data_IF_928620377790
#
_entry.id   IF_928620377790
#
_cell.length_a   1.000
_cell.length_b   1.000
_cell.length_c   1.000
_cell.angle_alpha   90.00
_cell.angle_beta   90.00
_cell.angle_gamma   90.00
#
_symmetry.space_group_name_H-M   'P 1'
#
loop_
_entity.id
_entity.type
_entity.pdbx_description
1 polymer ?
#
# COMPACT_ATOMS: atom_id res chain seq x y z
N UNK A 1 1.54 -18.44 -1.47
CA UNK A 1 2.12 -17.26 -1.12
C UNK A 1 1.02 -16.94 -0.13
N UNK A 2 1.52 -15.61 0.85
CA UNK A 2 0.84 -14.97 2.10
C UNK A 2 -0.10 -13.90 1.16
N UNK A 3 -1.24 -14.84 0.41
CA UNK A 3 -2.10 -13.42 0.36
C UNK A 3 -2.89 -13.34 1.10
N UNK A 4 -3.70 -12.19 1.87
CA UNK A 4 -4.31 -11.79 2.87
C UNK A 4 -5.75 -10.71 1.99
N UNK A 5 -6.82 -11.13 2.42
CA UNK A 5 -8.04 -10.73 1.91
C UNK A 5 -8.38 -10.03 3.37
N UNK A 6 -8.62 -8.85 3.25
CA UNK A 6 -9.35 -7.90 4.71
C UNK A 6 -10.25 -7.48 4.05
N UNK A 7 -11.82 -7.67 4.66
CA UNK A 7 -13.16 -7.05 4.88
C UNK A 7 -13.05 -5.69 5.19
N UNK A 8 -13.61 -4.77 5.21
CA UNK A 8 -13.40 -3.45 5.84
C UNK A 8 -14.82 -2.80 5.88
N UNK A 9 -15.34 -2.46 7.19
CA UNK A 9 -16.42 -1.28 7.28
C UNK A 9 -15.84 -0.02 8.52
N UNK A 10 -16.64 0.64 7.53
CA UNK A 10 -16.73 1.93 7.86
C UNK A 10 -17.72 2.73 8.42
N UNK A 11 -18.16 2.85 10.11
CA UNK A 11 -19.37 3.28 10.06
C UNK A 11 -19.65 4.23 9.65
N UNK A 12 -20.87 4.71 9.53
CA UNK A 12 -21.38 5.82 9.53
C UNK A 12 -21.37 6.86 10.77
N UNK A 13 -20.86 8.23 9.93
CA UNK A 13 -20.49 9.27 11.47
C UNK A 13 -22.11 9.96 10.96
N UNK A 14 -22.35 9.91 12.22
CA UNK A 14 -23.77 11.22 12.63
C UNK A 14 -23.65 12.77 12.10
N UNK A 15 -21.98 12.85 12.16
CA UNK A 15 -21.14 14.20 11.72
C UNK A 15 -20.28 13.76 10.66
N UNK A 16 -20.46 14.93 9.71
CA UNK A 16 -19.03 14.99 8.63
C UNK A 16 -17.89 15.18 9.23
N UNK A 17 -16.93 14.21 9.85
CA UNK A 17 -15.93 14.63 10.40
C UNK A 17 -15.11 15.97 9.94
N UNK A 18 -13.89 16.44 10.40
CA UNK A 18 -13.46 17.85 9.94
C UNK A 18 -12.80 17.30 9.15
N UNK A 19 -12.30 18.17 8.00
CA UNK A 19 -11.22 17.46 7.45
C UNK A 19 -10.21 16.89 7.98
N UNK A 20 -9.40 17.11 9.38
CA UNK A 20 -8.60 15.95 10.14
C UNK A 20 -8.89 15.00 10.06
N UNK A 21 -10.23 14.12 9.63
CA UNK A 21 -10.46 12.93 10.38
C UNK A 21 -10.62 11.70 9.19
N UNK A 22 -9.78 11.06 8.67
CA UNK A 22 -9.52 9.93 8.16
C UNK A 22 -9.55 8.47 8.21
N UNK A 23 -10.35 8.20 8.12
CA UNK A 23 -10.52 6.56 7.84
C UNK A 23 -9.29 5.60 7.92
N UNK A 24 -8.73 6.23 6.44
CA UNK A 24 -7.00 5.64 6.93
C UNK A 24 -5.47 7.27 6.82
N UNK A 25 -5.23 6.68 7.18
CA UNK A 25 -3.65 7.80 7.36
C UNK A 25 -3.11 7.87 5.86
N UNK A 26 -2.64 8.27 5.31
CA UNK A 26 -1.94 8.75 4.29
C UNK A 26 -0.40 7.29 4.63
N UNK A 27 -0.59 6.24 3.60
CA UNK A 27 0.78 4.97 3.52
C UNK A 27 0.37 4.64 2.22
N UNK A 28 1.62 4.10 2.22
CA UNK A 28 1.74 2.89 1.19
C UNK A 28 2.00 1.46 1.59
N UNK A 29 1.45 0.89 0.53
CA UNK A 29 1.17 -0.69 1.32
C UNK A 29 2.51 -1.69 1.16
N UNK A 30 2.64 -2.47 2.04
CA UNK A 30 4.07 -3.08 2.82
C UNK A 30 4.48 -4.43 0.84
N UNK A 31 3.37 -5.25 0.81
CA UNK A 31 3.33 -6.08 -0.39
C UNK A 31 3.83 -5.49 -1.86
N UNK A 32 3.53 -6.35 -2.87
CA UNK A 32 4.16 -6.36 -4.12
C UNK A 32 2.72 -5.22 -4.86
N UNK A 33 1.73 -5.77 -4.45
CA UNK A 33 0.12 -5.04 -5.08
C UNK A 33 -0.69 -5.41 -4.63
N UNK A 34 -2.10 -4.56 -4.18
CA UNK A 34 -3.11 -4.76 -3.89
C UNK A 34 -3.83 -4.70 -4.42
N UNK A 35 -5.04 -5.49 -4.78
CA UNK A 35 -6.09 -5.02 -5.56
C UNK A 35 -7.68 -4.73 -5.19
N UNK A 36 -8.20 -3.88 -5.31
CA UNK A 36 -9.48 -3.20 -4.55
C UNK A 36 -10.10 -3.08 -5.82
N UNK A 37 -11.39 -4.27 -5.40
CA UNK A 37 -12.64 -4.27 -6.26
C UNK A 37 -13.42 -2.77 -5.51
N UNK A 38 -14.38 -2.51 -6.54
CA UNK A 38 -14.80 -1.39 -6.07
C UNK A 38 -15.71 -0.96 -4.33
N UNK A 39 -15.68 -0.17 -3.83
CA UNK A 39 -16.35 -0.52 -2.93
C UNK A 39 -17.80 0.24 -2.29
N UNK A 40 -18.55 0.30 -1.28
CA UNK A 40 -19.99 0.69 -2.16
C UNK A 40 -19.88 2.09 -1.47
N UNK A 41 -19.24 3.05 -1.14
CA UNK A 41 -19.07 4.40 -1.45
C UNK A 41 -17.83 5.09 -1.52
N UNK A 42 -17.50 6.29 -2.04
CA UNK A 42 -16.34 7.09 -2.13
C UNK A 42 -15.53 7.21 -1.01
N UNK A 43 -14.20 7.77 -1.50
CA UNK A 43 -13.20 7.81 0.19
C UNK A 43 -11.68 7.31 -0.33
N UNK A 44 -11.55 6.92 -0.81
CA UNK A 44 -10.03 5.88 -1.89
C UNK A 44 -9.18 7.45 -2.23
N UNK A 45 -8.06 7.94 -1.98
CA UNK A 45 -7.39 8.85 -2.69
C UNK A 45 -6.24 8.45 -2.40
N UNK A 46 -5.84 8.58 -3.97
CA UNK A 46 -4.36 8.54 -4.03
C UNK A 46 -3.81 9.81 -4.27
N UNK A 47 -2.23 9.79 -3.53
CA UNK A 47 -1.35 11.12 -4.22
C UNK A 47 -0.37 11.25 -5.38
N UNK A 48 -1.16 11.74 -6.17
CA UNK A 48 -0.26 12.13 -7.72
C UNK A 48 0.46 13.67 -7.46
N UNK A 49 1.19 14.10 -7.56
CA UNK A 49 2.19 15.27 -7.87
C UNK A 49 1.69 16.03 -6.43
N UNK A 50 2.12 15.22 -5.09
CA UNK A 50 1.89 16.34 -4.21
C UNK A 50 -0.10 16.60 -3.82
N UNK A 51 -0.96 16.22 -4.66
CA UNK A 51 -2.37 16.20 -4.38
C UNK A 51 -3.07 15.23 -4.37
N UNK A 52 -3.55 15.41 -3.79
CA UNK A 52 -5.13 13.76 -3.60
C UNK A 52 -6.15 13.89 -4.52
N UNK A 53 -6.39 12.88 -5.15
CA UNK A 53 -6.73 11.81 -6.59
C UNK A 53 -8.53 11.20 -6.10
N UNK A 54 -9.32 10.85 -6.05
CA UNK A 54 -10.07 10.58 -5.62
C UNK A 54 -9.98 9.12 -6.62
N UNK A 55 -9.92 8.00 -6.08
CA UNK A 55 -9.57 7.03 -6.91
C UNK A 55 -10.84 5.85 -6.75
N UNK A 56 -11.87 5.88 -7.49
CA UNK A 56 -12.94 5.13 -7.89
C UNK A 56 -12.99 4.69 -8.94
N UNK A 57 -12.75 2.81 -9.12
CA UNK A 57 -12.89 2.41 -10.66
C UNK A 57 -14.54 1.85 -11.26
N UNK A 58 -14.91 1.94 -12.40
CA UNK A 58 -15.35 1.96 -13.24
C UNK A 58 -16.15 0.64 -12.98
N UNK A 59 -17.31 0.24 -13.29
CA UNK A 59 -17.79 -0.95 -12.94
C UNK A 59 -16.77 -1.86 -14.26
N UNK A 60 -16.90 -3.28 -13.08
CA UNK A 60 -16.53 -3.98 -13.38
C UNK A 60 -15.14 -3.95 -13.67
N UNK A 61 -14.40 -2.95 -13.31
CA UNK A 61 -12.69 -2.87 -13.27
C UNK A 61 -12.84 -2.77 -11.61
N UNK A 62 -11.05 -3.35 -11.35
CA UNK A 62 -10.82 -2.78 -9.92
C UNK A 62 -9.09 -2.07 -9.90
N UNK A 63 -8.92 -1.50 -8.79
CA UNK A 63 -8.03 -0.62 -8.73
C UNK A 63 -6.75 -1.66 -8.23
N UNK A 64 -5.60 -1.59 -8.94
CA UNK A 64 -4.12 -2.51 -8.20
C UNK A 64 -3.38 -1.00 -8.07
N UNK A 65 -2.91 -1.10 -6.80
CA UNK A 65 -1.79 -0.38 -6.08
C UNK A 65 -0.43 -1.28 -6.31
N UNK A 66 0.86 -0.16 -6.29
CA UNK A 66 2.00 -0.86 -6.15
C UNK A 66 2.27 -0.99 -4.55
N UNK A 67 2.96 -1.52 -4.14
CA UNK A 67 3.74 -1.66 -2.95
C UNK A 67 4.93 -1.81 -2.89
N UNK A 68 5.86 -1.35 -1.18
CA UNK A 68 6.95 -1.12 -1.13
C UNK A 68 8.05 -2.46 -1.34
N UNK A 69 7.70 -3.58 -2.02
CA UNK A 69 7.94 -4.73 -2.29
C UNK A 69 8.13 -4.78 -3.50
N UNK A 70 7.51 -4.13 -4.23
CA UNK A 70 7.61 -3.43 -5.69
C UNK A 70 8.23 -2.70 -6.32
N UNK A 71 8.89 -1.73 -5.36
CA UNK A 71 9.65 -0.78 -5.18
C UNK A 71 11.06 -1.08 -5.25
N UNK A 72 11.05 -2.17 -4.21
CA UNK A 72 12.08 -2.21 -3.57
C UNK A 72 12.69 -3.54 -5.13
N UNK A 73 12.13 -4.57 -5.67
CA UNK A 73 12.32 -5.04 -6.85
C UNK A 73 12.53 -4.12 -7.90
N UNK A 74 12.02 -3.59 -8.19
CA UNK A 74 12.11 -2.38 -9.54
C UNK A 74 12.86 -1.54 -9.33
N UNK A 75 14.35 -1.32 -7.90
CA UNK A 75 14.68 -0.32 -7.48
C UNK A 75 14.60 1.27 -7.35
N UNK A 76 13.10 1.35 -7.38
CA UNK A 76 12.86 2.73 -7.25
C UNK A 76 12.19 2.69 -8.58
N UNK A 77 12.40 2.30 -9.23
CA UNK A 77 11.79 2.82 -11.06
C UNK A 77 9.86 2.71 -10.84
N UNK A 78 9.61 1.75 -9.92
CA UNK A 78 7.94 1.62 -9.40
C UNK A 78 7.71 2.17 -8.20
N UNK A 79 7.40 3.10 -8.10
CA UNK A 79 6.98 3.62 -6.52
C UNK A 79 6.08 3.24 -6.12
N UNK A 80 5.91 2.66 -4.31
CA UNK A 80 4.58 2.41 -3.54
C UNK A 80 3.20 3.72 -3.96
N UNK A 81 2.65 3.32 -4.04
CA UNK A 81 1.43 4.30 -4.51
C UNK A 81 0.72 4.76 -3.26
N UNK A 82 1.18 6.09 -3.11
CA UNK A 82 0.68 6.24 -1.23
C UNK A 82 -0.81 6.80 -1.38
N UNK A 83 -1.63 6.26 -0.78
CA UNK A 83 -3.17 6.31 -0.55
C UNK A 83 -3.22 6.42 0.88
N UNK A 84 -4.73 7.45 0.86
CA UNK A 84 -5.47 7.11 2.13
C UNK A 84 -7.13 7.05 2.11
N UNK A 85 -7.82 6.75 3.10
CA UNK A 85 -9.08 6.62 2.94
C UNK A 85 -9.75 7.87 3.83
N UNK A 86 -10.67 8.63 3.36
CA UNK A 86 -11.28 9.37 3.76
C UNK A 86 -12.65 9.38 3.84
N UNK A 87 -13.35 10.08 4.94
CA UNK A 87 -14.63 10.44 5.36
C UNK A 87 -15.47 11.29 4.13
N UNK A 88 -16.20 11.00 3.19
CA UNK A 88 -16.87 11.97 2.32
C UNK A 88 -18.72 11.37 2.83
N UNK A 89 -18.82 12.22 3.95
CA UNK A 89 -20.38 11.66 3.88
C UNK A 89 -20.97 11.06 4.67
N UNK A 90 -22.48 11.68 5.54
CA UNK A 90 -22.44 10.21 6.42
C UNK A 90 -23.57 9.20 5.39
N UNK A 91 -22.45 8.00 5.63
CA UNK A 91 -23.03 6.73 5.00
C UNK A 91 -21.69 5.81 5.70
N UNK A 92 -22.22 4.57 5.55
CA UNK A 92 -21.33 3.44 5.76
C UNK A 92 -20.49 3.38 4.63
N UNK A 93 -19.55 2.66 4.92
CA UNK A 93 -18.34 2.24 3.78
C UNK A 93 -17.66 0.99 3.56
N UNK A 94 -18.07 0.19 2.88
CA UNK A 94 -17.94 -1.56 2.99
C UNK A 94 -16.58 -1.01 1.78
N UNK A 95 -15.22 -1.96 1.72
CA UNK A 95 -14.62 -2.62 1.25
C UNK A 95 -13.66 -4.05 1.34
N UNK A 96 -13.05 -4.29 0.44
CA UNK A 96 -12.69 -5.43 0.41
C UNK A 96 -11.21 -5.35 -0.20
N UNK A 97 -9.82 -5.53 0.29
CA UNK A 97 -9.10 -5.42 -0.13
C UNK A 97 -7.81 -7.15 0.20
N UNK A 98 -7.68 -7.02 -1.28
CA UNK A 98 -6.34 -8.08 -1.80
C UNK A 98 -4.66 -7.62 -1.70
N UNK A 99 -4.61 -8.60 -0.77
CA UNK A 99 -2.62 -8.36 -0.39
C UNK A 99 -2.12 -9.17 -0.86
N UNK A 100 -1.68 -8.86 -2.45
CA UNK A 100 -0.54 -9.91 -2.58
C UNK A 100 1.05 -10.16 -2.10
N UNK A 101 1.35 -10.64 -1.29
CA UNK A 101 2.70 -10.69 -0.54
C UNK A 101 3.47 -11.81 -1.67
N UNK A 102 4.57 -12.29 -1.73
CA UNK A 102 5.35 -12.74 -2.35
C UNK A 102 5.19 -13.69 -0.98
N UNK A 103 5.77 -15.32 -1.19
CA UNK A 103 6.47 -15.75 -0.23
C UNK A 103 7.56 -15.51 0.71
N UNK A 104 7.52 -15.69 1.73
CA UNK A 104 8.56 -15.32 2.95
C UNK A 104 9.58 -15.84 2.59
N UNK A 105 9.82 -16.54 1.80
CA UNK A 105 11.15 -16.93 1.60
C UNK A 105 11.47 -16.35 -0.01
N UNK A 106 10.71 -15.77 -1.07
CA UNK A 106 11.08 -15.41 -2.05
C UNK A 106 12.39 -13.88 -1.74
N UNK A 107 13.38 -14.29 -2.80
CA UNK A 107 14.27 -13.43 -2.81
C UNK A 107 13.64 -12.11 -2.95
N UNK A 108 13.59 -11.00 -2.46
CA UNK A 108 13.86 -9.33 -3.24
C UNK A 108 15.32 -8.58 -3.77
N UNK A 109 15.79 -9.66 -5.25
CA UNK A 109 16.78 -9.05 -5.50
C UNK A 109 16.54 -8.00 -6.81
N UNK A 110 16.83 -6.76 -6.60
CA UNK A 110 16.69 -5.57 -7.69
C UNK A 110 16.54 -6.01 -9.27
N UNK A 111 15.88 -6.01 -9.78
CA UNK A 111 15.97 -6.71 -11.35
C UNK A 111 17.00 -6.00 -12.13
N UNK A 112 17.71 -6.65 -12.64
CA UNK A 112 18.81 -6.08 -13.41
C UNK A 112 18.78 -4.91 -14.21
N UNK A 113 17.77 -5.55 -15.31
CA UNK A 113 16.95 -4.05 -15.77
C UNK A 113 16.71 -2.67 -15.54
N UNK A 114 16.53 -3.05 -14.12
CA UNK A 114 16.14 -1.74 -13.17
C UNK A 114 17.08 -0.48 -12.82
N UNK A 115 18.45 -1.32 -12.54
CA UNK A 115 19.92 -0.82 -12.23
C UNK A 115 20.60 -0.94 -13.50
N UNK A 116 21.11 0.86 -13.25
CA UNK A 116 21.32 1.57 -14.50
C UNK A 116 22.56 2.23 -14.08
N UNK A 117 23.74 3.26 -14.88
CA UNK A 117 24.53 4.25 -14.43
C UNK A 117 23.55 5.53 -13.80
N UNK A 118 22.53 5.66 -14.70
CA UNK A 118 21.78 6.38 -14.13
C UNK A 118 20.50 6.25 -12.94
N UNK A 119 20.54 5.27 -12.55
CA UNK A 119 19.52 4.38 -11.25
C UNK A 119 20.40 3.24 -10.75
N UNK A 120 22.08 3.80 -9.82
CA UNK A 120 22.36 2.58 -9.63
C UNK A 120 21.63 2.02 -8.24
N UNK A 121 22.61 0.60 -7.54
CA UNK A 121 21.54 -0.08 -7.00
C UNK A 121 21.21 0.76 -5.74
N UNK A 122 19.82 0.38 -5.44
CA UNK A 122 19.58 1.00 -4.03
C UNK A 122 19.02 0.21 -2.28
N UNK A 123 18.46 -0.97 -3.39
CA UNK A 123 18.04 -2.05 -2.32
C UNK A 123 18.90 -3.51 -2.33
N UNK A 124 19.48 -3.79 -0.75
CA UNK A 124 19.85 -4.87 -1.26
C UNK A 124 18.86 -6.24 -1.74
N UNK A 125 19.99 -7.57 -1.68
CA UNK A 125 18.94 -8.51 -2.08
C UNK A 125 18.42 -9.01 -0.47
N UNK A 126 17.38 -8.85 -0.60
CA UNK A 126 16.82 -9.91 1.04
C UNK A 126 15.73 -10.51 0.84
N UNK A 127 15.21 -11.42 1.32
CA UNK A 127 13.92 -12.30 1.68
C UNK A 127 12.38 -11.28 1.69
N UNK A 128 11.57 -11.33 1.48
CA UNK A 128 10.49 -10.91 1.61
C UNK A 128 9.88 -10.81 2.94
N UNK A 129 10.29 -11.69 3.77
CA UNK A 129 9.92 -12.06 5.29
C UNK A 129 10.81 -10.59 5.59
N UNK A 130 12.27 -10.50 5.70
CA UNK A 130 13.18 -9.60 6.21
C UNK A 130 13.13 -8.47 5.93
N UNK A 131 12.02 -8.17 4.44
CA UNK A 131 11.49 -6.62 4.00
C UNK A 131 10.51 -6.49 5.29
N UNK A 132 9.56 -7.56 4.68
CA UNK A 132 8.67 -7.18 6.03
C UNK A 132 8.51 -6.79 7.35
N UNK A 133 9.50 -7.45 8.14
CA UNK A 133 9.97 -7.57 9.16
C UNK A 133 10.70 -5.93 9.43
N UNK A 134 11.31 -5.41 8.70
CA UNK A 134 12.25 -4.17 8.51
C UNK A 134 10.94 -3.39 8.07
N UNK A 135 10.04 -3.28 7.56
CA UNK A 135 9.11 -2.12 7.33
C UNK A 135 7.83 -2.38 8.34
N UNK A 136 7.68 -3.06 9.18
CA UNK A 136 6.83 -3.23 9.84
C UNK A 136 7.44 -2.41 11.82
N UNK A 137 8.66 -2.47 11.42
CA UNK A 137 9.92 -2.07 12.66
C UNK A 137 10.36 -0.10 11.94
N UNK A 138 10.44 0.07 11.47
CA UNK A 138 10.13 1.34 10.87
C UNK A 138 8.91 2.40 10.77
N UNK A 139 7.77 1.79 10.84
CA UNK A 139 6.76 2.20 11.44
C UNK A 139 6.15 1.59 12.77
N UNK A 140 6.99 1.66 13.36
CA UNK A 140 6.64 1.30 15.11
C UNK A 140 5.92 0.50 15.69
N UNK A 141 5.65 -0.23 14.65
CA UNK A 141 4.70 -1.63 14.76
C UNK A 141 5.06 -2.75 15.81
N UNK A 142 6.39 -2.95 16.12
CA UNK A 142 7.03 -3.59 17.01
C UNK A 142 8.38 -2.70 17.64
N UNK A 143 8.34 -3.14 19.02
CA UNK A 143 9.12 -2.45 20.16
C UNK A 143 10.53 -3.22 19.80
N UNK A 144 10.71 -4.54 18.70
CA UNK A 144 12.04 -5.00 18.86
C UNK A 144 12.29 -5.44 17.68
N UNK A 145 12.00 -5.08 16.47
CA UNK A 145 12.27 -4.93 15.12
C UNK A 145 13.93 -4.96 14.83
N UNK A 146 14.40 -6.26 13.88
CA UNK A 146 15.88 -5.97 13.85
C UNK A 146 15.91 -5.42 12.75
N UNK A 147 16.69 -4.71 12.75
CA UNK A 147 17.19 -3.59 11.87
C UNK A 147 18.50 -4.27 10.42
N UNK A 148 17.86 -4.60 9.51
CA UNK A 148 19.11 -5.08 8.51
C UNK A 148 19.71 -3.74 7.73
N UNK A 149 21.43 -4.09 8.58
CA UNK A 149 21.88 -3.12 8.14
C UNK A 149 22.63 -3.30 6.97
#
# INVERSE_FOLDING_TARGET
GAALTRALHYPSMDAAPGDEHVWAAEHGDINLITALPRATAPGLQVKVDDSWVDASPPDGHLIVNTGIMLDHLTNGVIPPGIHRVVANGPGERHSVVQFCHPTPWTMLAPIPTCVTPDNPLRYPTITASDRLEQVIWEINLVESGRRLD
#
